data_IF_603332579524
#
_entry.id   IF_603332579524
#
_cell.length_a   1.000
_cell.length_b   1.000
_cell.length_c   1.000
_cell.angle_alpha   90.00
_cell.angle_beta   90.00
_cell.angle_gamma   90.00
#
_symmetry.space_group_name_H-M   'P 1'
#
loop_
_entity.id
_entity.type
_entity.pdbx_description
1 polymer ?
#
# COMPACT_ATOMS: atom_id res chain seq x y z
N UNK A 1 0.51 -8.09 13.59
CA UNK A 1 -0.61 -7.31 13.29
C UNK A 1 0.31 -7.33 11.82
N UNK A 2 1.38 -6.73 11.17
CA UNK A 2 1.90 -6.65 9.80
C UNK A 2 3.12 -7.48 8.92
N UNK A 3 3.07 -8.42 9.79
CA UNK A 3 4.49 -9.20 9.26
C UNK A 3 5.86 -8.99 8.75
N UNK A 4 6.02 -7.99 9.20
CA UNK A 4 7.55 -7.18 9.44
C UNK A 4 8.29 -7.17 10.96
N UNK A 5 9.64 -7.33 10.26
CA UNK A 5 10.66 -7.09 11.83
C UNK A 5 10.82 -6.02 12.32
N UNK A 6 11.22 -6.00 13.47
CA UNK A 6 10.86 -4.51 14.09
C UNK A 6 11.86 -3.30 13.54
N UNK A 7 13.03 -4.17 12.67
CA UNK A 7 13.97 -2.90 11.58
C UNK A 7 13.24 -2.06 10.79
N UNK A 8 12.21 -2.86 9.68
CA UNK A 8 10.90 -2.98 9.16
C UNK A 8 10.42 -2.03 9.55
N UNK A 9 9.89 -1.86 10.67
CA UNK A 9 8.85 -1.07 11.70
C UNK A 9 9.07 0.31 11.57
N UNK A 10 10.41 0.14 12.47
CA UNK A 10 11.36 1.27 12.69
C UNK A 10 11.45 2.46 11.29
N UNK A 11 10.89 1.97 10.51
CA UNK A 11 11.80 3.15 9.28
C UNK A 11 10.22 3.26 8.46
N UNK A 12 9.12 2.49 8.95
CA UNK A 12 7.89 2.63 7.99
C UNK A 12 7.16 4.02 8.52
N UNK A 13 5.83 3.84 7.43
CA UNK A 13 5.14 5.08 7.79
C UNK A 13 4.39 4.56 7.86
N UNK A 14 2.95 4.53 9.23
CA UNK A 14 1.78 4.36 8.93
C UNK A 14 0.56 5.34 9.22
N UNK A 15 -0.28 4.54 8.33
CA UNK A 15 -1.44 5.65 8.63
C UNK A 15 -2.86 4.63 8.70
N UNK A 16 -3.51 4.58 10.00
CA UNK A 16 -4.29 3.80 10.05
C UNK A 16 -4.26 2.04 10.53
N UNK A 17 -4.79 1.52 9.63
CA UNK A 17 -4.36 0.15 9.44
C UNK A 17 -3.39 -0.50 8.39
N UNK A 18 -3.43 0.70 7.57
CA UNK A 18 -2.20 0.09 6.84
C UNK A 18 -0.41 1.21 7.27
N UNK A 19 0.47 -0.06 6.27
CA UNK A 19 1.66 0.79 6.83
C UNK A 19 2.89 0.12 5.74
N UNK A 20 3.37 1.42 5.30
CA UNK A 20 4.14 1.67 4.05
C UNK A 20 5.72 1.37 4.88
N UNK A 21 5.94 0.12 4.10
CA UNK A 21 7.20 -0.21 4.12
C UNK A 21 8.07 0.02 3.27
N UNK A 22 9.31 0.87 3.83
CA UNK A 22 9.90 1.09 2.26
C UNK A 22 11.03 -0.03 1.89
N UNK A 23 11.07 -0.25 0.21
CA UNK A 23 11.75 -1.69 -0.05
C UNK A 23 12.75 -0.82 -1.23
N UNK A 24 13.36 -1.70 -2.02
CA UNK A 24 14.18 -1.87 -3.54
C UNK A 24 12.83 -1.84 -4.08
N UNK A 25 13.14 -1.37 -5.83
CA UNK A 25 12.49 -1.51 -6.44
C UNK A 25 12.17 -3.20 -7.00
N UNK A 26 11.18 -3.68 -6.69
CA UNK A 26 10.32 -5.29 -7.13
C UNK A 26 10.91 -5.25 -8.52
N UNK A 27 11.73 -6.30 -8.70
CA UNK A 27 11.61 -7.10 -10.11
C UNK A 27 11.08 -8.45 -10.34
N UNK A 28 10.67 -8.73 -9.29
CA UNK A 28 9.51 -9.86 -9.95
C UNK A 28 8.28 -9.51 -9.80
N UNK A 29 7.70 -8.71 -9.50
CA UNK A 29 6.17 -8.19 -9.61
C UNK A 29 5.68 -7.01 -11.22
N UNK A 30 4.98 -7.56 -11.23
CA UNK A 30 3.74 -7.32 -12.40
C UNK A 30 2.82 -5.51 -12.27
N UNK A 31 3.84 -4.97 -12.99
CA UNK A 31 2.75 -3.59 -13.36
C UNK A 31 0.98 -3.43 -13.39
N UNK A 32 0.61 -2.85 -12.73
CA UNK A 32 -0.56 -3.02 -12.22
C UNK A 32 -1.46 -1.44 -12.31
N UNK A 33 -1.01 -0.45 -12.48
CA UNK A 33 -1.26 1.32 -12.75
C UNK A 33 -0.86 1.76 -11.51
N UNK A 34 -1.84 3.20 -11.61
CA UNK A 34 -0.95 4.58 -10.14
C UNK A 34 -1.83 4.33 -9.73
N UNK A 35 -2.57 3.43 -9.33
CA UNK A 35 -3.67 3.73 -7.75
C UNK A 35 -4.35 2.46 -7.99
N UNK A 36 -4.13 2.05 -6.35
CA UNK A 36 -4.99 0.85 -6.01
C UNK A 36 -5.93 1.00 -4.14
N UNK A 37 -6.90 0.89 -4.50
CA UNK A 37 -7.65 1.01 -3.04
C UNK A 37 -7.50 -0.85 -2.14
N UNK A 38 -6.75 -0.05 -0.63
CA UNK A 38 -6.58 -1.72 -0.31
C UNK A 38 -7.21 -1.20 1.47
N UNK A 39 -8.17 -3.21 1.39
CA UNK A 39 -8.94 -2.76 2.78
C UNK A 39 -10.24 -2.35 2.80
N UNK A 40 -10.76 -1.64 1.48
CA UNK A 40 -11.83 -0.89 1.14
C UNK A 40 -11.92 0.19 2.02
N UNK A 41 -11.00 0.99 2.11
CA UNK A 41 -10.72 2.26 3.59
C UNK A 41 -9.52 2.88 2.96
N UNK A 42 -8.44 2.92 2.22
CA UNK A 42 -7.66 3.65 1.76
C UNK A 42 -6.95 3.69 0.46
N UNK A 43 -7.30 4.69 -0.23
CA UNK A 43 -6.91 4.63 -1.45
C UNK A 43 -5.07 5.01 -1.95
N UNK A 44 -4.49 4.26 -2.17
CA UNK A 44 -3.29 4.19 -2.79
C UNK A 44 -3.26 5.05 -4.25
N UNK A 45 -2.05 6.36 -3.86
CA UNK A 45 -2.37 6.75 -5.08
C UNK A 45 -0.53 7.15 -5.59
N UNK A 46 0.61 6.39 -6.70
CA UNK A 46 1.95 6.06 -6.83
C UNK A 46 1.87 6.45 -8.25
N UNK A 47 3.15 6.75 -8.44
CA UNK A 47 3.89 7.03 -9.94
C UNK A 47 3.54 5.29 -10.93
N UNK A 48 3.75 4.38 -10.07
CA UNK A 48 3.49 3.23 -10.29
C UNK A 48 3.06 2.17 -9.10
N UNK A 49 1.83 1.26 -9.50
CA UNK A 49 1.97 0.15 -8.65
C UNK A 49 1.92 -1.00 -9.23
N UNK A 50 2.75 -2.38 -8.62
CA UNK A 50 3.10 -3.40 -9.06
C UNK A 50 2.40 -4.66 -7.84
N UNK A 51 2.85 -5.68 -8.52
CA UNK A 51 1.67 -6.59 -7.27
C UNK A 51 2.87 -7.91 -7.75
N UNK A 52 3.38 -8.70 -6.56
CA UNK A 52 3.51 -10.10 -6.79
C UNK A 52 2.96 -10.93 -5.63
N UNK A 53 2.01 -11.64 -6.48
CA UNK A 53 0.68 -12.48 -5.72
C UNK A 53 -0.02 -11.12 -4.73
N UNK A 54 0.29 -11.69 -3.33
CA UNK A 54 -0.69 -10.94 -2.15
C UNK A 54 -0.01 -9.45 -2.01
N UNK A 55 1.09 -9.02 -2.43
CA UNK A 55 2.31 -7.86 -1.94
C UNK A 55 1.87 -7.05 -3.06
N UNK A 56 1.26 -5.89 -2.44
CA UNK A 56 1.55 -4.73 -3.22
C UNK A 56 2.71 -3.81 -3.10
N UNK A 57 3.09 -2.93 -4.15
CA UNK A 57 4.78 -2.58 -3.76
C UNK A 57 4.16 -0.95 -4.84
N UNK A 58 4.34 0.21 -4.21
CA UNK A 58 4.18 1.36 -5.25
C UNK A 58 5.41 2.24 -5.14
N UNK A 59 5.68 2.92 -6.28
CA UNK A 59 6.64 4.09 -6.00
C UNK A 59 6.02 5.54 -6.11
N UNK A 60 6.64 5.91 -5.13
CA UNK A 60 6.05 7.40 -4.37
C UNK A 60 5.09 6.91 -3.78
N UNK A 61 4.83 6.68 -2.80
CA UNK A 61 3.01 6.61 -2.22
C UNK A 61 2.80 7.41 -1.82
N UNK A 62 1.57 7.94 -1.87
CA UNK A 62 0.41 8.75 -1.36
C UNK A 62 -0.44 7.87 -0.82
N UNK A 63 -0.88 8.06 0.37
CA UNK A 63 -2.01 7.09 1.41
C UNK A 63 -2.77 7.88 1.83
N UNK A 64 -4.14 7.73 1.40
CA UNK A 64 -5.22 8.64 1.87
C UNK A 64 -6.61 7.76 2.40
N UNK A 65 -6.66 7.52 3.69
CA UNK A 65 -7.96 6.95 4.28
C UNK A 65 -9.38 7.51 3.31
N UNK A 66 -9.79 6.74 2.82
CA UNK A 66 -10.96 7.54 1.82
C UNK A 66 -12.06 8.12 3.29
N UNK A 67 -12.39 7.83 4.37
CA UNK A 67 -13.47 8.54 4.84
C UNK A 67 -12.87 10.01 5.68
N UNK A 68 -11.32 10.07 5.30
CA UNK A 68 -10.54 11.18 5.96
C UNK A 68 -10.56 11.44 7.06
N UNK A 69 -10.79 10.18 7.99
CA UNK A 69 -10.24 9.87 9.13
C UNK A 69 -8.41 10.24 9.94
N UNK A 70 -7.68 9.91 8.70
CA UNK A 70 -6.10 10.64 9.36
C UNK A 70 -5.64 11.19 8.00
N UNK A 71 -4.39 12.13 8.68
CA UNK A 71 -3.96 12.55 7.62
C UNK A 71 -3.03 11.93 6.55
N UNK A 72 -2.92 12.98 5.36
CA UNK A 72 -2.74 11.43 4.21
C UNK A 72 -1.21 11.45 4.66
N UNK A 73 -0.86 10.44 4.32
CA UNK A 73 0.55 10.53 4.29
C UNK A 73 1.47 10.12 3.12
N UNK A 74 2.74 10.21 2.68
CA UNK A 74 3.12 10.60 1.32
C UNK A 74 4.84 10.06 2.33
N UNK A 75 5.77 8.93 1.17
CA UNK A 75 6.98 8.69 0.58
C UNK A 75 7.74 8.79 -0.39
N UNK A 76 8.71 9.00 -0.35
CA UNK A 76 9.36 9.18 -1.62
C UNK A 76 10.14 7.88 -1.69
N UNK A 77 10.31 6.98 -3.29
CA UNK A 77 10.80 5.43 -3.35
C UNK A 77 9.96 4.68 -3.36
N UNK A 78 10.30 3.14 -3.51
CA UNK A 78 9.37 2.26 -3.37
C UNK A 78 9.17 1.75 -1.99
N UNK A 79 8.11 1.29 -1.69
CA UNK A 79 7.52 0.72 -0.75
C UNK A 79 6.50 -0.37 -0.62
N UNK A 80 6.23 -1.27 -0.14
CA UNK A 80 5.19 -2.65 0.00
C UNK A 80 4.38 -2.22 0.96
N UNK A 81 3.37 -2.11 0.61
CA UNK A 81 1.65 -1.78 1.23
C UNK A 81 1.63 -2.75 2.24
N UNK A 82 1.31 -2.80 3.48
CA UNK A 82 1.05 -3.69 4.41
C UNK A 82 -0.16 -3.29 5.31
N UNK A 83 -1.44 -4.31 5.02
CA UNK A 83 -2.82 -3.80 6.14
C UNK A 83 -2.14 -4.52 6.96
N UNK A 84 -3.00 -4.30 8.19
CA UNK A 84 -3.35 -5.75 9.71
C UNK A 84 -3.62 -6.57 9.12
N UNK A 85 -3.29 -7.08 9.65
CA UNK A 85 -4.30 -8.99 9.81
C UNK A 85 -5.80 -8.34 10.53
N UNK A 86 -6.31 -7.64 11.11
CA UNK A 86 -7.74 -7.08 11.52
C UNK A 86 -8.62 -6.51 10.61
N UNK A 87 -8.25 -6.48 9.69
CA UNK A 87 -8.54 -5.89 8.52
C UNK A 87 -8.71 -6.78 6.60
N UNK A 88 -7.99 -7.68 6.87
CA UNK A 88 -8.29 -9.00 5.87
C UNK A 88 -9.43 -8.85 5.40
N UNK A 89 -9.82 -8.06 4.25
CA UNK A 89 -10.67 -8.31 3.01
C UNK A 89 -9.77 -7.49 2.21
N UNK A 90 -9.01 -8.48 0.86
CA UNK A 90 -8.07 -7.75 0.11
C UNK A 90 -9.71 -7.76 -1.52
N UNK A 91 -10.27 -6.90 -1.08
CA UNK A 91 -11.47 -6.60 -2.02
C UNK A 91 -10.68 -5.88 -3.30
N UNK A 92 -10.11 -7.00 -4.12
CA UNK A 92 -9.67 -6.04 -5.52
C UNK A 92 -11.02 -5.64 -6.52
N UNK A 93 -11.37 -4.61 -5.92
CA UNK A 93 -12.75 -4.22 -6.84
C UNK A 93 -11.72 -3.85 -7.93
N UNK A 94 -11.85 -4.37 -9.00
CA UNK A 94 -11.60 -3.97 -10.04
C UNK A 94 -12.79 -3.22 -10.61
N UNK A 95 -12.73 -1.43 -10.69
CA UNK A 95 -13.61 -0.76 -11.61
C UNK A 95 -12.44 -0.45 -12.85
N UNK A 96 -12.42 -2.00 -13.97
CA UNK A 96 -12.20 -1.22 -15.33
C UNK A 96 -12.92 -0.97 -15.68
N UNK A 97 -12.94 -0.02 -16.36
CA UNK A 97 -14.31 0.61 -17.48
C UNK A 97 -15.14 1.33 -16.90
N UNK A 98 -15.56 2.36 -17.57
CA UNK A 98 -16.68 3.48 -17.88
C UNK A 98 -17.53 1.83 -19.03
#
# INVERSE_FOLDING_TARGET
>A
MWEVTDRQLSVSVRQGDVLLVPEREPKNAVRRGASLTVANSHLIRADEVRLNGNRCYALNPTVVHIKGQHAPVAIEGWASIRVARESDAWDFAVRIGD
#
